data_IF_984608426608
#
_entry.id   IF_984608426608
#
_cell.length_a   1.000
_cell.length_b   1.000
_cell.length_c   1.000
_cell.angle_alpha   90.00
_cell.angle_beta   90.00
_cell.angle_gamma   90.00
#
_symmetry.space_group_name_H-M   'P 1'
#
loop_
_entity.id
_entity.type
_entity.pdbx_description
1 polymer ?
#
# COMPACT_ATOMS: atom_id res chain seq x y z
N UNK A 1 -6.53 8.73 18.51
CA UNK A 1 -6.24 9.22 17.68
C UNK A 1 -6.60 9.04 15.88
N UNK A 2 -7.90 9.39 15.80
CA UNK A 2 -8.65 8.96 14.76
C UNK A 2 -10.10 9.48 14.92
N UNK A 3 -10.04 10.94 13.66
CA UNK A 3 -11.04 11.42 14.17
C UNK A 3 -11.70 10.89 12.61
N UNK A 4 -13.05 10.63 12.89
CA UNK A 4 -13.80 10.10 12.09
C UNK A 4 -13.70 10.50 10.82
N UNK A 5 -13.38 9.79 9.44
CA UNK A 5 -12.80 10.45 8.42
C UNK A 5 -14.90 10.31 7.88
N UNK A 6 -15.56 11.50 7.33
CA UNK A 6 -16.58 11.31 6.98
C UNK A 6 -17.24 10.72 5.75
N UNK A 7 -18.20 10.22 5.01
CA UNK A 7 -18.54 9.71 3.85
C UNK A 7 -17.96 10.26 2.59
N UNK A 8 -17.95 11.49 2.29
CA UNK A 8 -17.17 12.63 1.62
C UNK A 8 -15.57 12.22 1.54
N UNK A 9 -15.26 12.03 2.57
CA UNK A 9 -13.58 12.13 2.81
C UNK A 9 -13.33 10.11 1.91
N UNK A 10 -14.24 9.14 2.03
CA UNK A 10 -13.96 7.96 1.78
C UNK A 10 -14.48 8.51 0.16
N UNK A 11 -15.54 9.04 -0.25
CA UNK A 11 -15.77 9.07 -1.93
C UNK A 11 -14.62 10.04 -2.67
N UNK A 12 -14.06 10.73 -1.61
CA UNK A 12 -12.98 11.39 -2.07
C UNK A 12 -11.45 10.20 -2.61
N UNK A 13 -11.31 9.37 -1.16
CA UNK A 13 -10.87 8.11 -1.50
C UNK A 13 -10.96 7.51 -2.84
N UNK A 14 -12.02 7.07 -2.51
CA UNK A 14 -12.44 5.93 -3.63
C UNK A 14 -12.28 6.42 -5.12
N UNK A 15 -12.74 7.78 -5.45
CA UNK A 15 -12.12 8.62 -6.72
C UNK A 15 -10.66 8.32 -7.02
N UNK A 16 -9.92 8.46 -6.19
CA UNK A 16 -8.40 8.07 -5.87
C UNK A 16 -7.80 6.74 -6.11
N UNK A 17 -8.97 6.09 -6.09
CA UNK A 17 -8.64 4.44 -6.02
C UNK A 17 -8.40 3.90 -4.87
N UNK A 18 -8.88 4.07 -4.09
CA UNK A 18 -7.98 3.81 -2.66
C UNK A 18 -9.48 3.54 -1.88
N UNK A 19 -9.91 2.50 -1.88
CA UNK A 19 -11.31 1.86 -0.91
C UNK A 19 -10.44 2.03 0.33
N UNK A 20 -11.90 2.43 1.33
CA UNK A 20 -11.82 2.39 2.73
C UNK A 20 -11.49 0.96 2.98
N UNK A 21 -11.53 1.10 4.25
CA UNK A 21 -11.25 -0.72 4.65
C UNK A 21 -12.20 -0.81 6.08
N UNK A 22 -12.44 -1.78 6.28
CA UNK A 22 -12.88 -1.62 7.77
C UNK A 22 -11.84 -2.09 8.76
N UNK A 23 -12.49 -1.62 10.07
CA UNK A 23 -10.89 -1.52 11.01
C UNK A 23 -10.63 -3.14 11.41
N UNK A 24 -11.61 -4.06 11.25
CA UNK A 24 -11.73 -5.29 11.83
C UNK A 24 -10.91 -6.33 10.31
N UNK A 25 -11.07 -5.77 9.13
CA UNK A 25 -10.11 -6.24 7.98
C UNK A 25 -8.78 -5.71 7.96
N UNK A 26 -8.56 -4.63 7.70
CA UNK A 26 -7.32 -3.86 8.53
C UNK A 26 -6.29 -4.57 9.36
N UNK A 27 -7.05 -4.67 10.79
CA UNK A 27 -6.40 -5.51 11.91
C UNK A 27 -5.53 -6.80 11.24
N UNK A 28 -6.43 -7.79 10.92
CA UNK A 28 -6.38 -9.12 10.24
C UNK A 28 -5.28 -8.94 9.33
N UNK A 29 -5.02 -7.92 7.98
CA UNK A 29 -4.11 -7.63 7.36
C UNK A 29 -3.45 -7.43 7.92
N UNK A 30 -2.62 -6.48 8.94
CA UNK A 30 -1.95 -6.15 9.74
C UNK A 30 -1.21 -7.16 10.17
N UNK A 31 -2.00 -7.37 10.86
CA UNK A 31 -0.93 -9.35 11.74
C UNK A 31 -0.65 -9.83 10.57
N UNK A 32 -1.30 -10.30 9.67
CA UNK A 32 -0.43 -11.38 8.56
C UNK A 32 0.54 -10.63 7.71
N UNK A 33 0.67 -8.97 7.57
CA UNK A 33 2.02 -8.37 7.51
C UNK A 33 3.19 -9.21 8.87
N UNK A 34 3.04 -8.89 9.76
CA UNK A 34 3.94 -9.27 10.81
C UNK A 34 4.35 -10.36 10.70
N UNK A 35 3.60 -11.70 9.92
CA UNK A 35 4.24 -13.19 9.74
C UNK A 35 5.30 -12.85 8.44
N UNK A 36 4.65 -12.26 7.50
CA UNK A 36 5.42 -12.31 6.02
C UNK A 36 7.04 -11.18 6.50
N UNK A 37 8.28 -12.20 5.55
CA UNK A 37 9.27 -11.91 6.26
C UNK A 37 10.02 -10.45 4.80
N UNK A 38 8.77 -9.90 4.80
CA UNK A 38 8.72 -8.67 4.22
C UNK A 38 9.32 -6.85 4.96
N UNK A 39 10.44 -6.43 4.54
CA UNK A 39 10.45 -5.18 5.72
C UNK A 39 9.53 -4.16 5.16
N UNK A 40 8.63 -3.69 4.17
CA UNK A 40 8.06 -2.80 3.56
C UNK A 40 6.77 -3.45 3.35
N UNK A 41 5.75 -3.76 3.87
CA UNK A 41 4.37 -4.20 3.62
C UNK A 41 3.23 -3.12 3.97
N UNK A 42 2.11 -2.72 3.06
CA UNK A 42 1.12 -2.02 2.88
C UNK A 42 -0.01 -2.41 2.97
N UNK A 43 -0.79 -2.73 3.53
CA UNK A 43 -2.21 -3.09 3.54
C UNK A 43 -2.56 -1.96 3.05
N UNK A 44 -3.18 -2.14 1.81
CA UNK A 44 -4.04 -1.49 1.01
C UNK A 44 -5.08 -1.94 0.42
N UNK A 45 -6.56 -1.38 0.09
CA UNK A 45 -7.51 -1.83 -0.56
C UNK A 45 -7.26 -0.59 -1.94
N UNK A 46 -6.68 -1.34 -3.23
CA UNK A 46 -7.19 -0.58 -4.71
C UNK A 46 -7.80 -1.18 -5.17
N UNK A 47 -8.38 -0.17 -5.90
CA UNK A 47 -9.08 -0.35 -6.98
C UNK A 47 -8.69 -0.32 -8.16
N UNK A 48 -8.40 -1.26 -8.86
CA UNK A 48 -7.34 -1.45 -10.25
C UNK A 48 -8.34 -0.91 -11.49
N UNK A 49 -9.95 -1.32 -11.31
CA UNK A 49 -10.62 -0.87 -12.16
C UNK A 49 -10.64 1.12 -12.48
N UNK A 50 -10.59 1.82 -11.54
CA UNK A 50 -10.19 3.02 -11.14
C UNK A 50 -9.47 3.38 -11.87
N UNK A 51 -8.10 2.65 -11.11
CA UNK A 51 -6.72 3.42 -11.68
C UNK A 51 -6.83 3.08 -12.81
N UNK A 52 -7.17 2.38 -13.83
CA UNK A 52 -7.24 1.95 -15.07
C UNK A 52 -7.98 2.80 -15.99
N UNK A 53 -9.39 3.50 -15.36
CA UNK A 53 -9.92 4.34 -16.10
C UNK A 53 -8.88 5.79 -16.16
N UNK A 54 -8.22 6.18 -14.98
CA UNK A 54 -7.58 7.18 -14.40
C UNK A 54 -6.31 6.93 -15.78
N UNK A 55 -5.67 5.74 -15.88
CA UNK A 55 -4.53 5.68 -16.84
C UNK A 55 -5.14 5.76 -18.03
N UNK A 56 -6.41 5.70 -18.55
CA UNK A 56 -7.13 5.83 -20.13
C UNK A 56 -7.10 7.03 -19.88
N UNK A 57 -7.13 8.01 -18.84
CA UNK A 57 -7.63 9.27 -18.78
C UNK A 57 -6.53 10.25 -19.00
N UNK A 58 -5.27 9.55 -18.86
CA UNK A 58 -4.01 10.51 -18.41
C UNK A 58 -3.97 11.20 -17.32
N UNK A 59 -4.60 10.82 -16.21
CA UNK A 59 -4.68 11.61 -14.89
C UNK A 59 -4.21 10.51 -13.79
N UNK A 60 -3.84 9.83 -14.18
CA UNK A 60 -3.03 8.39 -13.12
C UNK A 60 -1.47 9.37 -12.93
N UNK A 61 -1.66 9.34 -11.36
CA UNK A 61 0.16 9.45 -11.03
C UNK A 61 1.04 8.11 -11.34
N UNK A 62 2.55 8.58 -12.03
CA UNK A 62 3.25 7.84 -12.51
C UNK A 62 3.66 6.52 -11.67
N UNK A 63 3.31 6.91 -10.31
CA UNK A 63 3.79 6.07 -9.10
C UNK A 63 2.84 4.74 -9.03
N UNK A 64 1.74 4.86 -9.97
CA UNK A 64 0.57 3.65 -9.83
C UNK A 64 0.82 3.12 -11.31
N UNK A 65 1.37 3.24 -11.93
CA UNK A 65 1.34 2.71 -13.53
C UNK A 65 1.79 1.30 -13.66
N UNK A 66 3.33 0.82 -12.61
CA UNK A 66 3.57 -0.34 -11.90
C UNK A 66 2.25 -1.26 -11.62
N UNK A 67 1.71 -0.66 -10.58
CA UNK A 67 0.75 -1.46 -9.70
C UNK A 67 -0.46 -2.45 -10.83
N UNK A 68 -0.75 -1.18 -11.68
CA UNK A 68 -1.77 -1.95 -12.93
C UNK A 68 -1.16 -2.92 -13.76
N UNK A 69 0.08 -2.71 -13.71
CA UNK A 69 0.77 -3.56 -14.55
C UNK A 69 0.98 -5.04 -13.88
N UNK A 70 1.30 -4.86 -12.61
CA UNK A 70 1.82 -6.10 -11.77
C UNK A 70 1.26 -7.25 -11.62
N UNK A 71 1.82 -8.34 -11.75
CA UNK A 71 0.91 -9.48 -11.92
C UNK A 71 0.66 -9.46 -10.71
N UNK A 72 -0.89 -10.06 -10.39
CA UNK A 72 -1.03 -10.31 -8.94
C UNK A 72 -0.96 -11.33 -7.91
N UNK A 73 0.34 -10.77 -7.00
CA UNK A 73 0.71 -11.13 -6.10
C UNK A 73 1.88 -12.19 -7.11
N UNK A 74 3.09 -11.38 -7.29
CA UNK A 74 4.09 -12.24 -7.54
C UNK A 74 4.95 -12.21 -5.75
N UNK A 75 4.74 -13.23 -5.08
CA UNK A 75 5.38 -13.49 -3.68
C UNK A 75 6.90 -13.21 -3.97
N UNK A 76 7.17 -12.33 -3.55
CA UNK A 76 8.26 -11.44 -3.51
C UNK A 76 9.32 -12.35 -2.30
N UNK A 77 9.91 -13.09 -2.48
CA UNK A 77 11.20 -13.94 -2.09
C UNK A 77 12.53 -13.37 -1.85
N UNK A 78 12.38 -11.77 -2.27
CA UNK A 78 13.53 -11.08 -2.13
C UNK A 78 13.85 -10.64 -0.43
N UNK A 79 14.40 -11.66 -0.24
CA UNK A 79 15.12 -11.80 1.20
C UNK A 79 15.89 -10.11 1.47
N UNK A 80 15.70 -9.27 1.98
CA UNK A 80 16.19 -8.04 1.89
C UNK A 80 17.39 -8.67 2.78
N UNK A 81 18.61 -7.64 1.78
CA UNK A 81 20.02 -8.46 2.57
C UNK A 81 20.05 -7.93 3.72
N UNK A 82 20.19 -8.54 5.15
CA UNK A 82 20.72 -7.88 6.46
C UNK A 82 21.54 -7.23 6.64
N UNK A 83 21.33 -5.83 7.20
CA UNK A 83 22.29 -4.84 6.96
C UNK A 83 23.62 -5.61 8.50
N UNK A 84 24.15 -5.25 7.94
CA UNK A 84 25.75 -5.76 8.26
C UNK A 84 25.80 -4.59 9.76
N UNK A 85 25.87 -5.38 10.68
CA UNK A 85 25.14 -4.77 12.20
C UNK A 85 26.68 -3.75 12.53
N UNK A 86 26.59 -2.88 11.81
CA UNK A 86 28.04 -1.81 12.00
C UNK A 86 26.99 -0.01 11.51
N UNK A 87 26.11 0.02 12.55
CA UNK A 87 25.79 1.09 12.52
C UNK A 87 26.30 1.57 13.70
N UNK A 88 27.88 2.62 13.55
CA UNK A 88 28.49 2.55 14.55
C UNK A 88 28.08 4.29 13.97
N UNK A 89 27.79 5.38 15.11
CA UNK A 89 27.51 6.67 14.59
C UNK A 89 27.03 7.24 13.43
N UNK A 90 25.68 7.70 14.05
CA UNK A 90 25.50 9.04 13.47
C UNK A 90 25.24 9.48 14.55
N UNK A 91 26.25 10.40 15.77
CA UNK A 91 26.13 11.83 16.17
C UNK A 91 27.08 12.33 16.17
N UNK A 92 27.25 13.66 15.30
CA UNK A 92 28.06 14.58 15.64
C UNK A 92 27.42 15.76 15.00
#
# INVERSE_FOLDING_TARGET
MTGQLGDVDFARFARDGVVAMSSEEALQLFDTAMVVDQPFVLPARIDLAALKAKFDAGTLPPMFVDLINAPAAARSTTRWPRPSRNLRCYNA
#
